data_IF_260954670552
#
_entry.id   IF_260954670552
#
_cell.length_a   1.000
_cell.length_b   1.000
_cell.length_c   1.000
_cell.angle_alpha   90.00
_cell.angle_beta   90.00
_cell.angle_gamma   90.00
#
_symmetry.space_group_name_H-M   'P 1'
#
loop_
_entity.id
_entity.type
_entity.pdbx_description
1 polymer ?
#
# COMPACT_ATOMS: atom_id res chain seq x y z
N UNK A 1 35.67 2.41 -45.17
CA UNK A 1 35.52 2.19 -43.63
C UNK A 1 34.56 2.56 -42.46
N UNK A 2 33.48 1.88 -42.09
CA UNK A 2 32.56 2.53 -41.51
C UNK A 2 32.79 2.29 -40.50
N UNK A 3 32.54 3.71 -39.72
CA UNK A 3 32.36 3.60 -38.25
C UNK A 3 31.15 3.76 -37.62
N UNK A 4 31.10 2.57 -37.11
CA UNK A 4 29.25 2.56 -36.64
C UNK A 4 29.51 3.36 -35.44
N UNK A 5 28.45 4.25 -35.19
CA UNK A 5 28.29 5.13 -33.87
C UNK A 5 27.80 4.24 -33.06
N UNK A 6 27.83 3.55 -32.15
CA UNK A 6 27.60 3.62 -30.77
C UNK A 6 26.42 4.24 -30.17
N UNK A 7 25.20 4.09 -30.96
CA UNK A 7 24.31 4.55 -29.79
C UNK A 7 23.80 3.50 -28.70
N UNK A 8 24.43 4.35 -27.55
CA UNK A 8 24.68 3.62 -26.42
C UNK A 8 23.32 3.80 -25.68
N UNK A 9 21.92 3.01 -25.76
CA UNK A 9 20.54 3.43 -25.57
C UNK A 9 21.01 2.96 -24.43
N UNK A 10 20.83 3.98 -23.57
CA UNK A 10 20.37 3.67 -21.77
C UNK A 10 19.15 3.54 -21.58
N UNK A 11 18.61 2.22 -21.30
CA UNK A 11 17.72 1.72 -20.68
C UNK A 11 17.81 2.22 -19.64
N UNK A 12 16.55 3.24 -19.44
CA UNK A 12 16.04 3.71 -17.93
C UNK A 12 14.78 2.70 -17.67
N UNK A 13 15.14 1.79 -16.52
CA UNK A 13 14.37 0.91 -15.95
C UNK A 13 14.20 1.89 -14.70
N UNK A 14 12.64 2.41 -14.69
CA UNK A 14 11.40 3.07 -13.97
C UNK A 14 11.41 1.68 -13.27
N UNK A 15 11.66 1.57 -12.45
CA UNK A 15 10.87 0.29 -11.55
C UNK A 15 10.17 0.94 -10.72
N UNK A 16 9.35 1.08 -11.15
CA UNK A 16 7.56 1.11 -10.38
C UNK A 16 7.75 -0.78 -9.81
N UNK A 17 8.07 -0.95 -8.67
CA UNK A 17 8.17 -2.90 -7.88
C UNK A 17 6.76 -3.30 -7.89
N UNK A 18 5.66 -2.63 -8.77
CA UNK A 18 4.93 -3.28 -9.29
C UNK A 18 4.37 -3.90 -10.53
N UNK A 19 5.54 -3.08 -11.31
CA UNK A 19 5.25 -3.80 -12.82
C UNK A 19 5.62 -4.80 -13.61
N UNK A 20 5.56 -5.53 -13.02
CA UNK A 20 5.78 -7.06 -13.72
C UNK A 20 5.23 -8.40 -13.08
N UNK A 21 3.51 -7.66 -13.17
CA UNK A 21 2.12 -9.28 -13.75
C UNK A 21 2.20 -9.35 -14.89
N UNK A 22 2.62 -9.74 -15.73
CA UNK A 22 2.09 -9.86 -17.74
C UNK A 22 0.79 -10.66 -17.35
N UNK A 23 -0.07 -9.70 -17.19
CA UNK A 23 -1.64 -9.97 -17.60
C UNK A 23 -1.69 -10.16 -18.91
N UNK A 24 -1.59 -11.97 -20.14
CA UNK A 24 -2.01 -12.08 -21.00
C UNK A 24 -3.20 -12.10 -21.14
N UNK A 25 -3.92 -11.04 -21.92
CA UNK A 25 -5.35 -11.20 -22.63
C UNK A 25 -5.78 -12.55 -23.08
N UNK A 26 -6.51 -12.70 -22.65
CA UNK A 26 -7.66 -14.04 -23.32
C UNK A 26 -9.25 -13.30 -23.35
N UNK A 27 -9.64 -13.20 -24.58
CA UNK A 27 -11.11 -12.80 -24.99
C UNK A 27 -11.55 -14.16 -25.95
N UNK A 28 -12.41 -14.42 -25.30
CA UNK A 28 -13.81 -15.62 -26.17
C UNK A 28 -13.85 -16.52 -25.33
N UNK A 29 -14.92 -17.06 -25.43
CA UNK A 29 -15.69 -17.26 -25.82
C UNK A 29 -17.25 -17.54 -25.18
N UNK A 30 -18.53 -17.07 -25.81
CA UNK A 30 -19.59 -17.57 -25.94
C UNK A 30 -20.14 -19.42 -24.91
N UNK A 31 -21.41 -18.65 -23.82
CA UNK A 31 -22.35 -19.30 -24.38
C UNK A 31 -22.14 -20.77 -22.58
N UNK A 32 -23.18 -20.48 -22.14
CA UNK A 32 -23.87 -21.14 -21.82
C UNK A 32 -24.31 -20.94 -20.27
N UNK A 33 -26.01 -21.47 -20.04
CA UNK A 33 -26.65 -21.00 -18.55
C UNK A 33 -26.37 -21.29 -17.82
N UNK A 34 -26.68 -20.93 -16.22
CA UNK A 34 -26.61 -21.87 -14.77
C UNK A 34 -27.52 -22.71 -14.80
N UNK A 35 -27.00 -23.36 -14.66
CA UNK A 35 -27.77 -25.34 -13.93
C UNK A 35 -27.09 -25.39 -12.56
N UNK A 36 -28.21 -25.88 -11.76
CA UNK A 36 -28.32 -25.87 -10.27
C UNK A 36 -27.10 -26.85 -9.86
N UNK A 37 -27.01 -25.74 -8.25
CA UNK A 37 -26.61 -26.78 -7.56
C UNK A 37 -24.99 -27.44 -7.32
N UNK A 38 -23.79 -27.34 -7.24
CA UNK A 38 -22.77 -27.98 -7.01
C UNK A 38 -22.09 -27.04 -5.84
N UNK A 39 -21.51 -27.49 -4.73
CA UNK A 39 -20.76 -27.12 -3.66
C UNK A 39 -20.02 -27.07 -4.23
N UNK A 40 -19.39 -25.42 -4.11
CA UNK A 40 -18.04 -24.68 -4.84
C UNK A 40 -16.96 -25.28 -3.84
N UNK A 41 -15.97 -26.32 -3.94
CA UNK A 41 -14.85 -26.35 -3.98
C UNK A 41 -14.05 -25.57 -3.83
N UNK A 42 -13.80 -24.70 -3.59
CA UNK A 42 -12.73 -23.13 -3.68
C UNK A 42 -11.80 -23.80 -4.02
N UNK A 43 -11.54 -24.26 -5.29
CA UNK A 43 -9.57 -24.16 -6.17
C UNK A 43 -9.52 -22.75 -6.66
N UNK A 44 -8.65 -21.93 -5.44
CA UNK A 44 -7.91 -20.49 -6.12
C UNK A 44 -6.91 -20.91 -7.11
N UNK A 45 -7.75 -20.86 -8.18
CA UNK A 45 -6.62 -20.92 -9.31
C UNK A 45 -6.28 -19.76 -9.61
N UNK A 46 -4.96 -18.83 -9.23
CA UNK A 46 -4.34 -17.46 -9.75
C UNK A 46 -3.04 -17.44 -8.76
N UNK A 47 -2.56 -18.26 -8.91
CA UNK A 47 -0.47 -18.78 -8.51
C UNK A 47 -0.06 -17.55 -9.51
N UNK A 48 0.63 -16.22 -8.16
CA UNK A 48 1.94 -15.96 -8.70
C UNK A 48 2.65 -15.76 -7.42
N UNK A 49 3.72 -16.14 -6.74
CA UNK A 49 5.30 -15.74 -6.60
C UNK A 49 5.52 -15.27 -5.19
N UNK A 50 5.00 -16.47 -4.27
CA UNK A 50 5.98 -16.83 -3.19
C UNK A 50 5.41 -18.32 -2.71
N UNK A 51 6.83 -18.58 -2.44
CA UNK A 51 6.65 -20.29 -1.90
C UNK A 51 5.66 -21.03 -0.69
N UNK A 52 4.58 -20.63 -0.98
CA UNK A 52 3.40 -20.63 0.27
C UNK A 52 3.49 -22.29 -0.12
N UNK A 53 4.17 -23.54 0.44
CA UNK A 53 4.36 -25.02 -0.04
C UNK A 53 2.92 -25.34 0.93
N UNK A 54 2.66 -24.78 1.74
CA UNK A 54 1.94 -25.43 2.86
C UNK A 54 0.44 -24.83 3.08
N UNK A 55 0.19 -23.77 1.35
CA UNK A 55 -1.62 -23.40 1.55
C UNK A 55 -2.16 -24.35 0.90
N UNK A 56 -1.23 -25.02 0.24
CA UNK A 56 -1.90 -25.95 -1.47
C UNK A 56 -3.00 -26.96 -0.63
N UNK A 57 -3.00 -27.37 0.44
CA UNK A 57 -4.11 -28.37 0.95
C UNK A 57 -4.32 -27.95 2.51
N UNK A 58 -4.89 -26.64 2.62
CA UNK A 58 -5.22 -26.04 4.03
C UNK A 58 -6.77 -25.86 3.92
N UNK A 59 -8.04 -26.06 4.33
CA UNK A 59 -9.38 -26.20 4.34
C UNK A 59 -9.32 -25.16 5.60
N UNK A 60 -9.97 -24.34 5.46
CA UNK A 60 -10.04 -23.29 6.14
C UNK A 60 -11.05 -23.66 6.74
N UNK A 61 -11.42 -23.49 8.33
CA UNK A 61 -13.19 -23.53 9.40
C UNK A 61 -13.30 -22.01 9.48
N UNK A 62 -14.10 -21.78 8.67
CA UNK A 62 -14.85 -20.25 8.34
C UNK A 62 -16.00 -20.66 9.34
N UNK A 63 -16.30 -21.53 10.14
CA UNK A 63 -16.83 -21.22 11.10
C UNK A 63 -16.10 -20.88 12.54
N UNK A 64 -15.05 -21.00 12.66
CA UNK A 64 -14.50 -20.71 13.73
C UNK A 64 -13.56 -19.41 13.84
N UNK A 65 -13.07 -19.48 12.58
CA UNK A 65 -12.06 -18.02 12.15
C UNK A 65 -12.77 -17.25 10.86
N UNK A 66 -12.28 -16.13 11.28
CA UNK A 66 -13.11 -14.88 10.06
C UNK A 66 -11.78 -14.70 9.12
N UNK A 67 -11.31 -15.10 9.14
CA UNK A 67 -10.30 -14.74 7.94
C UNK A 67 -8.83 -15.97 8.25
N UNK A 68 -8.03 -15.91 6.89
CA UNK A 68 -6.74 -16.78 6.91
C UNK A 68 -5.66 -16.75 8.16
N UNK A 69 -5.38 -15.64 8.38
CA UNK A 69 -3.83 -15.33 9.20
C UNK A 69 -4.72 -15.85 10.70
N UNK A 70 -5.81 -15.46 10.31
CA UNK A 70 -6.37 -15.96 12.05
C UNK A 70 -6.20 -17.12 12.19
N UNK A 71 -6.60 -17.76 11.78
CA UNK A 71 -6.11 -19.38 11.76
C UNK A 71 -4.59 -19.51 11.96
N UNK A 72 -3.74 -19.43 10.45
CA UNK A 72 -2.57 -19.12 10.67
C UNK A 72 -1.95 -18.86 11.85
N UNK A 73 -1.83 -17.95 12.19
CA UNK A 73 -1.55 -17.62 13.68
C UNK A 73 -1.97 -18.70 14.73
N UNK A 74 -3.42 -19.17 15.12
CA UNK A 74 -3.80 -19.60 15.70
C UNK A 74 -3.17 -21.24 16.10
N UNK A 75 -2.84 -21.40 14.84
CA UNK A 75 -2.23 -23.14 14.85
C UNK A 75 -0.55 -22.77 14.63
N UNK A 76 -0.39 -21.82 15.29
CA UNK A 76 1.20 -21.41 14.92
C UNK A 76 1.83 -21.91 13.25
N UNK A 77 1.27 -21.41 12.63
CA UNK A 77 1.66 -21.55 11.18
C UNK A 77 2.83 -20.73 10.72
N UNK A 78 3.39 -20.96 10.00
CA UNK A 78 3.92 -19.99 8.97
C UNK A 78 3.10 -19.25 7.52
N UNK A 79 3.12 -18.30 7.77
CA UNK A 79 2.50 -17.37 6.70
C UNK A 79 3.50 -15.96 5.99
N UNK A 80 3.20 -15.45 5.28
CA UNK A 80 3.58 -13.88 4.45
C UNK A 80 2.85 -13.36 5.14
N UNK A 81 3.00 -12.29 6.50
CA UNK A 81 2.32 -11.19 7.14
C UNK A 81 2.22 -9.79 6.37
N UNK A 82 3.08 -10.18 4.97
CA UNK A 82 2.91 -9.08 3.95
C UNK A 82 2.02 -9.17 3.21
N UNK A 83 0.94 -10.26 3.15
CA UNK A 83 0.14 -10.79 2.05
C UNK A 83 -1.23 -10.17 2.78
N UNK A 84 -1.77 -9.02 2.39
CA UNK A 84 -3.09 -8.74 2.67
C UNK A 84 -4.43 -9.47 2.56
N UNK A 85 -4.23 -9.98 1.27
CA UNK A 85 -5.23 -11.37 1.04
C UNK A 85 -5.65 -12.37 2.29
N UNK A 86 -4.68 -12.50 3.02
CA UNK A 86 -4.65 -13.66 4.17
C UNK A 86 -5.34 -12.84 5.36
N UNK A 87 -5.56 -11.59 5.36
CA UNK A 87 -6.80 -10.72 5.79
C UNK A 87 -7.93 -10.16 5.74
N UNK A 88 -8.43 -10.93 4.46
CA UNK A 88 -9.76 -10.79 4.25
C UNK A 88 -10.55 -11.73 4.77
N UNK A 89 -11.57 -11.36 4.99
CA UNK A 89 -12.75 -12.10 5.31
C UNK A 89 -12.86 -13.32 4.59
N UNK A 90 -13.46 -14.41 5.10
CA UNK A 90 -13.95 -15.35 4.45
C UNK A 90 -15.68 -15.02 3.94
N UNK A 91 -16.25 -14.05 4.88
CA UNK A 91 -18.01 -13.91 4.47
C UNK A 91 -17.82 -13.29 3.51
N UNK A 92 -17.36 -11.78 3.96
CA UNK A 92 -17.54 -11.02 3.11
C UNK A 92 -16.74 -9.98 1.93
N UNK A 93 -15.41 -10.93 2.28
CA UNK A 93 -14.12 -10.88 1.35
C UNK A 93 -13.42 -9.04 2.12
N UNK A 94 -13.93 -8.74 3.27
CA UNK A 94 -13.56 -7.41 3.21
C UNK A 94 -11.91 -7.55 3.99
N UNK A 95 -11.22 -6.31 4.16
CA UNK A 95 -10.02 -6.02 4.71
C UNK A 95 -10.21 -5.61 6.12
N UNK A 96 -9.54 -7.29 6.73
CA UNK A 96 -9.26 -6.62 8.23
C UNK A 96 -7.75 -5.90 8.79
N UNK A 97 -8.10 -4.71 7.75
CA UNK A 97 -6.56 -3.54 7.44
C UNK A 97 -6.24 -3.40 8.71
N UNK A 98 -6.72 -3.24 10.26
CA UNK A 98 -6.23 -3.14 11.35
C UNK A 98 -5.21 -3.89 11.98
N UNK A 99 -5.95 -5.35 11.82
CA UNK A 99 -5.28 -6.81 12.20
C UNK A 99 -3.98 -6.91 11.03
N UNK A 100 -3.97 -6.75 9.73
CA UNK A 100 -2.39 -6.75 9.16
C UNK A 100 -1.90 -5.78 8.91
N UNK A 101 -2.14 -4.76 9.47
CA UNK A 101 -1.35 -3.31 9.84
C UNK A 101 -0.34 -3.93 11.31
N UNK A 102 -1.52 -4.33 12.80
CA UNK A 102 -0.88 -5.26 13.62
C UNK A 102 0.40 -6.12 13.29
N UNK A 103 -0.08 -7.07 12.38
CA UNK A 103 0.55 -8.09 12.27
C UNK A 103 2.50 -7.53 11.40
N UNK A 104 2.18 -6.57 10.86
CA UNK A 104 3.34 -6.28 10.02
C UNK A 104 4.05 -4.77 11.38
N UNK A 105 3.85 -5.27 12.77
CA UNK A 105 3.95 -3.92 13.51
C UNK A 105 3.99 -2.62 13.24
N UNK A 106 2.62 -2.36 12.41
CA UNK A 106 2.06 -1.13 12.36
C UNK A 106 0.74 -0.67 12.73
N UNK A 107 0.23 0.00 13.57
CA UNK A 107 -1.22 0.91 13.69
C UNK A 107 -1.67 1.05 12.53
N UNK A 108 -2.97 1.63 12.23
CA UNK A 108 -3.40 2.22 10.85
C UNK A 108 -4.23 3.34 11.27
N UNK A 109 -3.64 4.69 11.44
CA UNK A 109 -4.73 5.45 11.85
C UNK A 109 -5.30 5.97 10.64
N UNK A 110 -6.43 6.84 11.15
CA UNK A 110 -7.52 7.46 10.34
C UNK A 110 -6.76 9.30 10.08
N UNK A 111 -7.27 9.24 8.76
CA UNK A 111 -6.78 10.92 8.09
C UNK A 111 -7.96 11.44 7.89
N UNK A 112 -8.88 12.23 7.78
CA UNK A 112 -10.06 12.99 7.23
C UNK A 112 -9.35 14.67 7.33
N UNK A 113 -9.38 15.22 6.12
CA UNK A 113 -9.15 16.71 6.10
C UNK A 113 -10.70 17.33 7.08
N UNK A 114 -11.64 16.77 6.94
CA UNK A 114 -12.73 17.23 6.93
C UNK A 114 -13.46 17.58 8.62
N UNK A 115 -13.03 15.98 9.05
CA UNK A 115 -13.07 16.43 10.41
C UNK A 115 -11.88 16.04 11.39
N UNK A 116 -12.16 17.49 12.34
CA UNK A 116 -10.75 16.84 13.51
C UNK A 116 -11.65 16.90 14.78
N UNK A 117 -11.52 16.45 15.78
CA UNK A 117 -12.10 16.12 17.64
C UNK A 117 -10.67 16.88 18.32
N UNK A 118 -10.84 18.31 18.53
CA UNK A 118 -10.19 18.18 20.01
C UNK A 118 -10.37 17.52 21.24
N UNK A 119 -9.39 16.70 21.53
CA UNK A 119 -9.46 15.66 22.58
C UNK A 119 -9.55 16.78 24.03
N UNK A 120 -10.17 16.17 24.90
CA UNK A 120 -9.68 17.06 26.61
C UNK A 120 -8.26 17.46 26.48
N UNK A 121 -7.24 16.27 26.64
CA UNK A 121 -5.71 16.29 26.24
C UNK A 121 -5.55 17.27 25.49
N UNK A 122 -6.12 18.01 24.65
CA UNK A 122 -5.51 19.11 23.58
C UNK A 122 -4.49 18.13 22.27
N UNK A 123 -4.72 16.98 22.26
CA UNK A 123 -4.57 16.10 21.04
C UNK A 123 -5.41 16.19 20.14
N UNK A 124 -5.44 15.74 18.74
CA UNK A 124 -6.21 16.14 17.52
C UNK A 124 -6.82 14.79 17.20
N UNK A 125 -7.67 14.13 16.98
CA UNK A 125 -8.15 13.21 16.38
C UNK A 125 -9.02 13.39 15.45
N UNK A 126 -8.15 12.43 13.95
CA UNK A 126 -8.81 12.47 13.28
C UNK A 126 -9.39 11.43 12.77
N UNK A 127 -10.37 11.38 12.40
CA UNK A 127 -11.27 10.13 11.85
C UNK A 127 -12.33 10.15 10.72
N UNK A 128 -12.71 9.30 10.07
CA UNK A 128 -13.64 8.94 9.07
C UNK A 128 -14.65 9.61 9.84
N UNK A 129 -15.81 10.84 10.12
CA UNK A 129 -17.15 11.06 10.39
C UNK A 129 -17.83 11.16 8.75
N UNK A 130 -18.34 9.63 8.44
CA UNK A 130 -19.26 9.94 6.88
C UNK A 130 -20.78 10.01 7.71
N UNK A 131 -21.26 10.35 8.70
CA UNK A 131 -22.21 10.25 8.97
C UNK A 131 -22.86 11.92 8.48
N UNK A 132 -22.05 13.13 8.99
CA UNK A 132 -22.08 14.35 8.55
C UNK A 132 -22.27 14.54 7.01
N UNK A 133 -23.71 14.70 6.55
CA UNK A 133 -23.94 14.61 5.33
C UNK A 133 -23.50 16.01 4.21
N UNK A 134 -22.96 16.96 5.06
CA UNK A 134 -22.77 18.53 4.90
C UNK A 134 -20.95 18.53 4.87
N UNK A 135 -20.43 17.54 5.31
CA UNK A 135 -18.90 17.47 5.15
C UNK A 135 -18.20 17.09 3.69
N UNK A 136 -18.18 17.89 3.31
CA UNK A 136 -17.79 17.45 1.51
C UNK A 136 -16.70 16.75 1.35
N UNK A 137 -16.23 15.46 1.11
CA UNK A 137 -15.38 15.04 1.05
C UNK A 137 -14.64 14.97 -0.35
N UNK A 138 -13.69 15.26 -0.31
CA UNK A 138 -13.18 15.44 -1.84
C UNK A 138 -12.69 14.41 -2.02
N UNK A 139 -13.41 13.92 -3.12
CA UNK A 139 -13.04 12.91 -4.06
C UNK A 139 -13.24 13.42 -5.30
N UNK A 140 -12.31 13.43 -6.18
CA UNK A 140 -12.43 14.15 -7.49
C UNK A 140 -11.22 14.01 -8.33
N UNK A 141 -11.25 13.59 -9.72
CA UNK A 141 -10.23 13.49 -10.48
C UNK A 141 -9.67 14.89 -10.76
N UNK A 142 -8.55 15.07 -10.92
CA UNK A 142 -7.54 15.92 -11.07
C UNK A 142 -6.58 15.51 -12.02
N UNK A 143 -5.73 16.60 -12.88
CA UNK A 143 -5.29 16.35 -13.86
C UNK A 143 -3.39 16.73 -13.07
N UNK A 144 -2.82 15.61 -12.68
CA UNK A 144 -1.37 16.05 -12.85
C UNK A 144 -0.22 17.34 -13.49
N UNK A 145 0.85 17.73 -12.96
CA UNK A 145 1.60 18.60 -13.82
C UNK A 145 2.49 17.82 -14.73
N UNK A 146 2.14 16.38 -15.06
CA UNK A 146 3.00 15.75 -16.08
C UNK A 146 1.60 15.63 -17.07
N UNK A 147 0.30 16.46 -17.11
CA UNK A 147 -0.91 15.89 -17.95
C UNK A 147 -1.87 14.62 -17.83
N UNK A 148 -1.39 14.42 -16.76
CA UNK A 148 -1.73 12.39 -16.57
C UNK A 148 -3.12 12.73 -15.53
N UNK A 149 -3.84 12.37 -15.74
CA UNK A 149 -5.65 12.15 -14.65
C UNK A 149 -5.24 11.26 -13.74
N UNK A 150 -5.70 11.89 -12.49
CA UNK A 150 -5.37 10.32 -11.42
C UNK A 150 -6.93 10.93 -10.45
N UNK A 151 -7.19 10.08 -9.57
CA UNK A 151 -8.41 10.14 -8.54
C UNK A 151 -7.59 10.61 -6.95
N UNK A 152 -8.15 12.09 -7.10
CA UNK A 152 -8.03 12.28 -5.53
C UNK A 152 -8.95 12.14 -4.76
N UNK A 153 -8.29 12.04 -2.99
CA UNK A 153 -9.04 11.82 -2.15
C UNK A 153 -8.48 12.48 -0.56
N UNK A 154 -9.12 12.95 -0.54
CA UNK A 154 -9.15 13.44 1.01
C UNK A 154 -9.03 12.73 2.82
N UNK A 155 -9.58 11.68 2.31
CA UNK A 155 -9.63 10.21 3.29
C UNK A 155 -8.13 9.74 3.03
N UNK A 156 -7.17 9.31 4.00
CA UNK A 156 -6.29 8.59 4.09
C UNK A 156 -6.02 7.48 5.35
N UNK A 157 -5.74 6.62 5.25
CA UNK A 157 -5.10 5.74 6.15
C UNK A 157 -3.66 5.84 6.30
N UNK A 158 -3.03 5.85 7.61
CA UNK A 158 -1.71 6.24 8.36
C UNK A 158 -1.42 4.78 8.64
N UNK A 159 -0.38 4.09 7.89
CA UNK A 159 0.21 3.21 9.05
C UNK A 159 1.25 3.61 9.50
N UNK A 160 1.51 4.00 10.89
CA UNK A 160 2.15 4.59 11.69
C UNK A 160 2.86 2.85 12.16
N UNK A 161 4.30 2.85 12.19
CA UNK A 161 5.20 1.95 12.70
C UNK A 161 4.80 2.17 14.47
N UNK A 162 4.78 0.72 15.34
CA UNK A 162 4.62 1.31 16.63
C UNK A 162 6.29 0.74 16.96
N UNK A 163 6.32 2.14 17.52
CA UNK A 163 8.03 2.57 18.03
C UNK A 163 7.59 3.22 19.44
N UNK A 164 8.52 3.07 20.73
CA UNK A 164 8.17 3.39 21.67
C UNK A 164 9.06 4.75 21.72
N UNK A 165 9.94 5.13 21.10
CA UNK A 165 10.21 6.37 21.19
C UNK A 165 10.48 7.48 19.86
N UNK A 166 9.57 7.01 18.67
CA UNK A 166 9.32 8.08 18.07
C UNK A 166 7.55 8.31 17.74
N UNK A 167 7.42 8.41 19.29
CA UNK A 167 6.03 8.61 19.48
C UNK A 167 5.13 9.52 18.76
N UNK A 168 6.01 10.54 18.84
CA UNK A 168 4.92 12.00 17.82
C UNK A 168 5.07 12.33 16.30
N UNK A 169 6.23 11.39 16.24
CA UNK A 169 6.52 11.62 14.86
C UNK A 169 7.28 9.88 14.36
N UNK A 170 6.32 9.18 14.07
CA UNK A 170 6.78 7.43 13.90
C UNK A 170 6.91 7.78 12.35
N UNK A 171 7.78 6.88 11.59
CA UNK A 171 7.91 6.66 10.61
C UNK A 171 6.95 6.20 10.20
N UNK A 172 5.93 6.58 8.69
CA UNK A 172 4.46 6.77 8.35
C UNK A 172 4.69 6.05 6.96
N UNK A 173 3.51 5.46 6.76
CA UNK A 173 2.73 5.76 5.15
C UNK A 173 1.44 5.69 5.04
N UNK A 174 1.21 6.51 3.71
CA UNK A 174 -0.38 6.58 3.68
C UNK A 174 -0.72 6.36 2.33
N UNK A 175 -2.05 5.84 2.31
CA UNK A 175 -2.47 5.22 1.18
C UNK A 175 -4.00 6.05 1.32
N UNK A 176 -4.49 6.45 -0.24
CA UNK A 176 -5.97 6.94 0.01
C UNK A 176 -6.95 6.05 -0.08
N UNK A 177 -8.37 6.41 0.65
CA UNK A 177 -9.54 5.76 0.38
C UNK A 177 -10.49 6.55 0.19
N UNK A 178 -11.20 5.76 -0.38
CA UNK A 178 -12.68 5.88 -1.57
C UNK A 178 -13.78 5.59 -0.33
N UNK A 179 -14.46 6.31 -1.07
CA UNK A 179 -15.97 5.31 -0.68
C UNK A 179 -16.86 5.03 -1.96
N UNK A 180 -16.49 4.97 -3.07
CA UNK A 180 -16.76 4.02 -4.01
C UNK A 180 -15.86 3.47 -4.74
N UNK A 181 -15.95 2.15 -5.51
CA UNK A 181 -14.92 1.61 -6.07
C UNK A 181 -14.20 1.92 -6.97
N UNK A 182 -15.37 2.42 -7.66
CA UNK A 182 -14.99 2.68 -9.26
C UNK A 182 -13.68 4.08 -8.74
N UNK A 183 -13.06 4.49 -7.61
CA UNK A 183 -12.59 5.75 -7.56
C UNK A 183 -11.59 5.29 -7.47
N UNK A 184 -11.02 3.90 -7.06
CA UNK A 184 -9.77 3.10 -6.45
C UNK A 184 -8.59 3.46 -7.31
N UNK A 185 -7.83 4.37 -7.18
CA UNK A 185 -6.84 4.51 -8.29
C UNK A 185 -5.57 3.97 -7.88
N UNK A 186 -4.37 3.79 -8.29
CA UNK A 186 -3.01 3.75 -8.29
C UNK A 186 -2.73 5.15 -7.55
N UNK A 187 -1.58 5.43 -6.52
CA UNK A 187 -1.75 6.64 -6.08
C UNK A 187 0.15 6.20 -5.17
N UNK A 188 0.69 6.95 -5.38
CA UNK A 188 2.25 6.44 -4.66
C UNK A 188 1.62 6.56 -3.08
N UNK A 189 2.35 5.50 -2.31
CA UNK A 189 2.80 5.83 -0.69
C UNK A 189 3.77 6.73 -0.50
N UNK A 190 3.30 7.88 0.74
CA UNK A 190 3.90 8.72 1.02
C UNK A 190 4.81 8.62 1.95
N UNK A 191 5.95 8.73 2.40
CA UNK A 191 6.45 8.47 3.14
C UNK A 191 6.87 9.43 4.55
N UNK A 192 6.75 9.75 5.86
CA UNK A 192 7.45 10.34 6.83
C UNK A 192 8.17 9.57 7.61
N UNK A 193 9.50 9.95 7.69
CA UNK A 193 10.61 9.05 8.32
C UNK A 193 10.80 10.12 9.47
N UNK A 194 10.49 9.86 10.81
CA UNK A 194 11.56 10.43 11.72
C UNK A 194 13.14 11.49 11.53
N UNK A 195 13.51 12.48 12.49
CA UNK A 195 15.10 12.84 12.88
C UNK A 195 15.59 11.87 13.11
N UNK A 196 16.81 11.51 12.98
CA UNK A 196 17.40 10.35 13.76
C UNK A 196 19.21 10.10 13.64
N UNK A 197 19.45 9.50 14.00
CA UNK A 197 21.14 9.30 14.17
C UNK A 197 21.81 7.84 14.36
N UNK A 198 22.72 7.67 13.94
CA UNK A 198 23.37 6.60 13.94
C UNK A 198 24.44 6.64 15.33
N UNK A 199 24.78 5.12 15.77
CA UNK A 199 25.50 5.44 16.74
C UNK A 199 26.92 6.37 16.47
N UNK A 200 27.44 6.94 15.71
CA UNK A 200 28.73 7.36 15.62
C UNK A 200 27.68 9.03 16.10
N UNK A 201 26.67 9.77 16.09
CA UNK A 201 25.50 10.29 15.51
C UNK A 201 25.76 11.57 14.98
N UNK A 202 25.79 10.78 13.83
CA UNK A 202 25.87 11.56 12.27
C UNK A 202 24.03 11.46 12.31
N UNK A 203 23.58 12.82 12.27
CA UNK A 203 22.66 13.06 11.91
C UNK A 203 21.60 13.34 10.63
N UNK A 204 20.61 12.26 10.45
CA UNK A 204 19.41 13.40 9.05
C UNK A 204 18.19 13.87 9.41
N UNK A 205 18.15 14.59 9.50
CA UNK A 205 16.75 15.60 9.99
C UNK A 205 15.73 14.97 9.39
N UNK A 206 14.39 14.99 9.99
CA UNK A 206 13.00 14.46 9.72
C UNK A 206 12.71 14.45 7.85
N UNK A 207 12.35 13.30 7.45
CA UNK A 207 12.92 13.38 5.49
C UNK A 207 11.01 13.01 5.07
N UNK A 208 10.69 13.02 3.86
CA UNK A 208 9.81 13.23 3.74
C UNK A 208 9.96 12.37 2.25
N UNK A 209 9.68 11.23 1.67
CA UNK A 209 9.94 10.60 0.68
C UNK A 209 8.66 10.21 -0.26
N UNK A 210 9.00 10.10 -1.80
CA UNK A 210 7.74 9.46 -2.29
C UNK A 210 8.97 8.93 -3.63
N UNK A 211 8.38 8.04 -4.08
CA UNK A 211 8.81 7.16 -5.46
C UNK A 211 8.39 8.41 -6.39
N UNK A 212 9.89 8.41 -7.17
CA UNK A 212 10.02 9.24 -8.15
C UNK A 212 9.03 9.22 -9.52
N UNK A 213 8.76 7.85 -9.82
CA UNK A 213 7.58 7.83 -11.15
C UNK A 213 6.53 8.78 -10.29
N UNK A 214 5.72 8.52 -9.34
CA UNK A 214 4.82 8.91 -9.01
C UNK A 214 4.71 10.80 -8.71
N UNK A 215 5.95 11.05 -8.13
CA UNK A 215 6.47 12.59 -8.01
C UNK A 215 6.31 12.90 -9.69
N UNK A 216 6.82 12.70 -10.59
CA UNK A 216 6.69 12.92 -11.77
C UNK A 216 5.38 12.85 -12.32
N UNK A 217 4.71 11.93 -12.16
CA UNK A 217 3.18 11.93 -12.35
C UNK A 217 2.29 13.13 -11.82
N UNK A 218 2.57 13.30 -10.91
CA UNK A 218 1.91 14.84 -10.05
C UNK A 218 2.38 16.26 -10.13
N UNK A 219 3.81 16.21 -10.63
CA UNK A 219 4.74 17.30 -10.08
C UNK A 219 5.79 17.52 -11.07
N UNK A 220 5.95 16.28 -11.83
CA UNK A 220 6.62 16.84 -13.16
C UNK A 220 6.71 16.04 -14.43
N UNK A 221 7.50 15.36 -15.47
CA UNK A 221 7.17 15.60 -16.53
C UNK A 221 7.61 14.24 -16.49
N UNK A 222 6.87 12.98 -17.70
CA UNK A 222 7.08 11.95 -17.60
C UNK A 222 7.72 11.69 -18.58
N UNK A 223 8.74 10.60 -18.59
CA UNK A 223 9.20 10.09 -20.02
C UNK A 223 7.67 9.82 -20.89
N UNK A 224 8.81 9.17 -21.99
CA UNK A 224 7.35 8.83 -23.44
C UNK A 224 6.95 7.22 -22.70
N UNK A 225 7.89 6.51 -22.48
CA UNK A 225 8.37 5.19 -21.85
C UNK A 225 7.07 5.28 -20.23
N UNK A 226 7.64 6.12 -19.59
CA UNK A 226 6.60 5.92 -18.57
C UNK A 226 5.30 6.83 -18.76
N UNK A 227 4.92 7.81 -19.63
CA UNK A 227 3.85 8.14 -19.85
C UNK A 227 2.85 7.49 -20.54
N UNK A 228 3.39 6.01 -21.12
CA UNK A 228 2.61 4.93 -21.63
C UNK A 228 2.64 3.89 -20.76
N UNK A 229 3.57 3.54 -20.27
CA UNK A 229 3.06 2.74 -18.77
C UNK A 229 2.35 3.31 -17.80
N UNK A 230 1.56 4.86 -17.31
CA UNK A 230 0.61 5.27 -16.89
C UNK A 230 -0.75 5.16 -17.30
N UNK A 231 -0.65 4.83 -18.62
CA UNK A 231 -1.73 5.46 -19.69
C UNK A 231 -2.02 3.59 -19.53
N UNK A 232 -1.01 2.54 -19.85
CA UNK A 232 -2.09 1.39 -19.90
C UNK A 232 -2.03 0.41 -18.63
N UNK A 233 -1.57 1.23 -17.40
CA UNK A 233 -1.57 0.04 -16.10
C UNK A 233 -1.99 1.01 -15.33
N UNK A 234 -2.17 2.63 -14.85
CA UNK A 234 -1.99 3.15 -14.35
C UNK A 234 -3.53 4.48 -13.83
N UNK A 235 -3.88 4.74 -14.76
CA UNK A 235 -4.38 5.97 -15.47
C UNK A 235 -6.11 5.27 -15.13
N UNK A 236 -6.46 4.23 -14.13
CA UNK A 236 -7.59 3.76 -14.49
C UNK A 236 -7.48 2.93 -12.88
N UNK A 237 -8.71 2.85 -12.59
CA UNK A 237 -9.39 1.96 -11.19
C UNK A 237 -8.51 0.70 -11.39
N UNK A 238 -7.91 0.09 -10.27
CA UNK A 238 -7.05 -0.62 -9.92
C UNK A 238 -7.28 -1.42 -8.54
N UNK A 239 -7.87 -3.00 -8.86
CA UNK A 239 -8.40 -3.95 -8.04
C UNK A 239 -9.15 -2.83 -6.42
N UNK A 240 -10.11 -2.52 -6.28
CA UNK A 240 -10.93 -2.46 -5.31
C UNK A 240 -11.06 -3.22 -4.08
N UNK A 241 -10.23 -2.75 -3.18
CA UNK A 241 -10.59 -3.84 -1.79
C UNK A 241 -11.42 -2.79 -0.98
N UNK A 242 -12.70 -3.81 -0.75
CA UNK A 242 -13.07 -2.99 0.59
C UNK A 242 -12.89 -3.09 2.03
N UNK A 243 -12.79 -2.24 2.62
CA UNK A 243 -11.99 -2.72 4.01
C UNK A 243 -13.17 -2.85 4.94
N UNK A 244 -13.07 -3.62 5.96
CA UNK A 244 -13.83 -3.92 7.32
C UNK A 244 -14.51 -2.75 7.53
N UNK A 245 -15.15 -2.08 7.45
CA UNK A 245 -15.39 -0.69 8.12
C UNK A 245 -16.77 -0.75 8.94
N UNK A 246 -17.12 -0.30 9.86
CA UNK A 246 -18.16 -0.85 10.53
C UNK A 246 -19.48 0.53 10.27
N UNK A 247 -18.93 2.03 9.77
CA UNK A 247 -20.26 2.96 9.88
C UNK A 247 -20.99 3.10 7.67
N UNK A 248 -19.85 2.76 6.95
CA UNK A 248 -20.22 2.29 5.44
C UNK A 248 -18.90 2.04 4.93
N UNK A 249 -19.30 1.55 3.40
CA UNK A 249 -18.37 0.68 3.02
C UNK A 249 -17.30 1.99 2.31
N UNK A 250 -16.28 1.63 2.76
CA UNK A 250 -14.68 2.46 2.15
C UNK A 250 -13.89 1.57 1.14
N UNK A 251 -13.71 1.88 0.35
CA UNK A 251 -12.53 1.46 -0.48
C UNK A 251 -11.41 1.93 -0.59
N UNK A 252 -10.15 0.42 -1.07
CA UNK A 252 -8.71 1.36 -1.36
C UNK A 252 -8.46 0.52 -2.47
N UNK A 253 -7.11 0.67 -3.21
CA UNK A 253 -6.82 -0.05 -4.12
C UNK A 253 -5.31 -0.87 -3.68
N UNK A 254 -6.14 -1.93 -4.03
CA UNK A 254 -5.27 -3.02 -3.78
C UNK A 254 -3.49 -3.08 -4.22
N UNK A 255 -3.63 -2.45 -5.48
CA UNK A 255 -1.95 -1.70 -5.95
C UNK A 255 -1.89 -1.45 -4.66
N UNK A 256 -2.36 -0.39 -3.89
CA UNK A 256 -1.69 0.72 -3.31
C UNK A 256 -1.14 0.17 -1.87
N UNK A 257 -2.36 -1.28 -1.76
CA UNK A 257 -2.01 -2.11 -0.69
C UNK A 257 -0.73 -2.92 -0.76
N UNK A 258 -0.25 -3.87 -1.92
CA UNK A 258 0.43 -4.71 -2.27
C UNK A 258 1.81 -3.61 -2.50
N UNK A 259 2.25 -2.38 -2.67
CA UNK A 259 3.07 -1.76 -2.70
C UNK A 259 3.52 -0.72 -1.70
N UNK A 260 2.97 -0.82 -1.12
CA UNK A 260 3.02 0.21 0.78
C UNK A 260 3.22 -1.80 1.36
N UNK A 261 2.82 -2.43 1.22
CA UNK A 261 3.19 -4.16 1.99
C UNK A 261 4.83 -4.42 1.51
N UNK A 262 4.82 -3.91 0.58
CA UNK A 262 6.92 -3.98 0.04
C UNK A 262 7.42 -3.55 0.64
N UNK A 263 7.04 -1.46 0.68
CA UNK A 263 7.70 -0.81 1.44
C UNK A 263 7.68 -1.23 2.49
N UNK A 264 6.49 -1.56 3.87
CA UNK A 264 6.51 -1.77 4.73
C UNK A 264 7.81 -3.13 5.51
N UNK A 265 7.93 -3.88 4.62
CA UNK A 265 9.05 -5.12 4.21
C UNK A 265 10.12 -4.58 4.75
N UNK A 266 10.34 -3.58 3.80
CA UNK A 266 11.94 -3.16 3.68
C UNK A 266 11.91 -2.38 4.43
N UNK A 267 11.46 -1.42 5.00
CA UNK A 267 11.65 -0.34 6.42
C UNK A 267 12.07 -1.56 7.56
N UNK A 268 11.05 -2.73 7.94
CA UNK A 268 11.02 -3.75 8.86
C UNK A 268 12.34 -4.48 8.58
N UNK A 269 12.83 -4.89 7.50
CA UNK A 269 14.11 -5.36 7.17
C UNK A 269 15.39 -4.10 7.81
N UNK A 270 15.27 -2.89 7.95
CA UNK A 270 16.18 -2.56 9.03
C UNK A 270 16.19 -2.51 10.57
N UNK A 271 14.99 -2.60 10.70
CA UNK A 271 15.11 -3.18 12.25
C UNK A 271 15.74 -4.37 12.54
N UNK A 272 16.37 -4.49 13.60
CA UNK A 272 17.12 -6.22 13.88
C UNK A 272 16.44 -6.96 15.57
N UNK A 273 15.40 -5.56 16.13
CA UNK A 273 14.85 -5.74 17.08
C UNK A 273 14.23 -4.78 17.39
N UNK A 274 13.38 -4.54 18.35
CA UNK A 274 12.29 -3.57 19.08
C UNK A 274 13.30 -2.85 20.22
N UNK A 275 14.22 -2.77 20.41
CA UNK A 275 14.93 -2.45 21.51
C UNK A 275 15.14 -1.03 21.31
N UNK A 276 14.71 -0.23 22.22
CA UNK A 276 14.53 1.45 22.22
C UNK A 276 15.84 2.34 21.90
N UNK A 277 16.66 1.40 22.67
CA UNK A 277 18.56 2.32 22.33
C UNK A 277 18.98 2.01 20.56
N UNK A 278 18.77 1.37 20.10
CA UNK A 278 19.23 1.33 18.37
C UNK A 278 18.02 1.74 17.63
N UNK A 279 16.91 2.23 18.00
CA UNK A 279 15.53 3.29 17.31
C UNK A 279 16.51 3.98 16.58
N UNK A 280 17.16 4.90 17.41
CA UNK A 280 17.45 6.43 15.97
C UNK A 280 18.06 5.61 15.12
N UNK A 281 19.25 4.62 15.43
CA UNK A 281 19.81 4.07 14.41
C UNK A 281 19.59 3.34 13.25
N UNK A 282 18.02 2.26 13.77
CA UNK A 282 17.65 2.01 12.94
C UNK A 282 16.63 2.88 11.89
N UNK A 283 16.40 3.84 11.85
CA UNK A 283 16.16 5.06 11.77
C UNK A 283 16.48 5.54 10.74
N UNK A 284 17.63 5.68 10.84
CA UNK A 284 18.76 6.33 10.28
C UNK A 284 19.41 5.38 9.18
N UNK A 285 19.20 4.00 9.11
CA UNK A 285 19.26 3.17 8.52
C UNK A 285 18.29 3.20 7.27
N UNK A 286 16.89 3.20 7.91
CA UNK A 286 15.95 3.41 6.78
C UNK A 286 15.78 4.65 6.19
N UNK A 287 16.38 5.76 6.24
CA UNK A 287 16.49 7.01 5.91
C UNK A 287 17.92 6.30 4.80
N UNK A 288 19.09 6.15 5.29
CA UNK A 288 20.06 5.65 3.91
C UNK A 288 19.41 4.86 3.31
N UNK A 289 18.88 3.79 2.94
CA UNK A 289 17.78 3.17 2.45
C UNK A 289 17.26 3.53 1.29
N UNK A 290 16.43 4.68 1.94
CA UNK A 290 15.53 5.40 0.73
C UNK A 290 16.14 6.19 0.36
N UNK A 291 17.34 6.80 0.48
CA UNK A 291 18.43 8.28 -0.23
C UNK A 291 19.05 7.16 -1.06
N UNK A 292 19.17 6.38 -0.69
CA UNK A 292 20.15 4.92 -2.06
C UNK A 292 19.40 4.33 -3.32
N UNK A 293 18.18 4.90 -2.95
CA UNK A 293 17.31 3.79 -3.96
C UNK A 293 16.95 4.79 -5.29
N UNK A 294 17.15 4.75 -6.35
CA UNK A 294 16.96 5.58 -7.82
C UNK A 294 15.65 5.95 -7.50
N UNK A 295 14.34 4.70 -7.14
CA UNK A 295 13.05 5.05 -7.81
C UNK A 295 12.43 6.28 -6.53
N UNK A 296 13.73 6.25 -5.64
CA UNK A 296 13.00 7.01 -4.23
C UNK A 296 13.71 8.60 -4.60
N UNK A 297 12.49 9.53 -4.28
CA UNK A 297 13.01 11.12 -4.59
C UNK A 297 12.36 11.73 -2.49
N UNK A 298 13.54 12.32 -2.46
CA UNK A 298 13.09 12.91 -1.22
C UNK A 298 12.57 14.62 -1.06
N UNK A 299 11.70 14.93 -1.20
CA UNK A 299 10.91 16.07 -0.95
C UNK A 299 11.23 17.35 -0.19
N UNK A 300 12.30 17.07 0.48
CA UNK A 300 12.70 18.42 1.89
C UNK A 300 14.15 18.32 1.23
#
# INVERSE_FOLDING_TARGET
>A
MARKSLVTMLTVAAMCFSAVNSFATEAGVLGLKPSANQSVTQSQSGNTGATNTDVQSTQYDTVKYQYPAQQLSAENRQFDKYDWHLFQRFDTHELMYNEWAAAMNFHADEYSSNVFRENQDGTKTRFFDFSESNLKYCEVERIGSSGKKFYGSDNMLNFKRNDEVNTYIPISLKIKVYTKPENCWPFSTQFTIPGSHNHRWDIIPIGFYQETFWHNVLNGSLTPEESALYDAQYGKTVDPVKLYYPSRPIYVSGWCLTDMAQNIKLINNCFKDENPENCSAYVYKVHRMLQNMSSMKKLN
#
